data_IF_545483707141
#
_entry.id   IF_545483707141
#
_cell.length_a   1.000
_cell.length_b   1.000
_cell.length_c   1.000
_cell.angle_alpha   90.00
_cell.angle_beta   90.00
_cell.angle_gamma   90.00
#
_symmetry.space_group_name_H-M   'P 1'
#
loop_
_entity.id
_entity.type
_entity.pdbx_description
1 polymer ?
#
# COMPACT_ATOMS: atom_id res chain seq x y z
N UNK A 1 4.77 -19.99 6.27
CA UNK A 1 4.61 -19.47 7.35
C UNK A 1 3.94 -20.62 8.18
N UNK A 2 4.28 -20.10 9.73
CA UNK A 2 3.92 -21.18 10.37
C UNK A 2 2.42 -21.42 10.54
N UNK A 3 1.57 -22.97 10.82
CA UNK A 3 0.44 -22.35 10.81
C UNK A 3 -0.21 -22.29 12.00
N UNK A 4 0.17 -22.62 13.30
CA UNK A 4 0.14 -21.92 14.80
C UNK A 4 -0.33 -20.57 14.97
N UNK A 5 -0.09 -19.87 13.81
CA UNK A 5 0.28 -18.35 13.73
C UNK A 5 -1.14 -17.79 13.21
N UNK A 6 -1.97 -18.90 13.15
CA UNK A 6 -3.20 -18.29 12.14
C UNK A 6 -4.42 -18.73 12.82
N UNK A 7 -5.55 -17.90 12.85
CA UNK A 7 -6.67 -17.58 13.38
C UNK A 7 -8.22 -17.60 12.51
N UNK A 8 -8.59 -18.36 12.47
CA UNK A 8 -10.16 -18.59 11.57
C UNK A 8 -11.53 -17.87 12.45
N UNK A 9 -11.73 -16.80 11.92
CA UNK A 9 -13.68 -16.36 12.30
C UNK A 9 -14.21 -15.89 10.64
N UNK A 10 -15.26 -15.46 11.32
CA UNK A 10 -16.35 -14.89 10.65
C UNK A 10 -16.45 -13.71 10.84
N UNK A 11 -16.28 -12.51 9.97
CA UNK A 11 -17.23 -10.76 9.79
C UNK A 11 -18.44 -10.99 10.52
N UNK A 12 -18.55 -10.88 11.14
CA UNK A 12 -20.18 -10.36 11.77
C UNK A 12 -20.75 -9.52 11.13
N UNK A 13 -20.38 -8.61 10.60
CA UNK A 13 -20.67 -7.63 9.42
C UNK A 13 -21.61 -7.57 8.47
N UNK A 14 -20.17 -8.36 7.48
CA UNK A 14 -20.37 -9.08 5.93
C UNK A 14 -20.91 -10.64 6.01
N UNK A 15 -20.77 -11.20 7.08
CA UNK A 15 -20.76 -12.84 7.27
C UNK A 15 -19.65 -13.18 6.60
N UNK A 16 -18.83 -12.57 5.62
CA UNK A 16 -17.16 -13.60 5.31
C UNK A 16 -15.77 -14.26 6.11
N UNK A 17 -15.65 -14.59 5.58
CA UNK A 17 -14.29 -15.97 6.16
C UNK A 17 -13.51 -14.87 6.46
N UNK A 18 -12.94 -15.05 7.26
CA UNK A 18 -11.51 -14.13 7.99
C UNK A 18 -10.48 -14.57 8.34
N UNK A 19 -9.18 -14.20 8.69
CA UNK A 19 -8.36 -15.16 8.93
C UNK A 19 -7.36 -13.78 9.80
N UNK A 20 -7.22 -14.37 10.84
CA UNK A 20 -6.33 -13.24 12.39
C UNK A 20 -4.80 -14.09 11.53
N UNK A 21 -3.66 -13.43 11.14
CA UNK A 21 -2.03 -13.71 11.14
C UNK A 21 -1.66 -13.26 12.17
N UNK A 22 -0.49 -13.76 12.87
CA UNK A 22 0.40 -13.37 14.11
C UNK A 22 0.98 -12.79 13.86
N UNK A 23 1.58 -11.47 14.25
CA UNK A 23 2.85 -10.97 13.49
C UNK A 23 4.11 -11.91 14.01
N UNK A 24 5.52 -11.43 13.28
CA UNK A 24 6.88 -12.39 13.48
C UNK A 24 7.13 -11.37 14.73
N UNK A 25 7.35 -9.84 14.60
CA UNK A 25 8.03 -9.34 15.13
C UNK A 25 7.06 -8.50 16.49
N UNK A 26 5.85 -8.64 16.33
CA UNK A 26 5.02 -8.27 17.44
C UNK A 26 3.80 -9.12 18.06
N UNK A 27 4.44 -10.34 18.54
CA UNK A 27 3.53 -11.82 18.57
C UNK A 27 1.83 -11.33 19.34
N UNK A 28 2.00 -10.14 20.19
CA UNK A 28 0.80 -9.44 20.77
C UNK A 28 -0.14 -8.94 19.83
N UNK A 29 0.13 -8.90 18.44
CA UNK A 29 -0.59 -8.29 17.82
C UNK A 29 -0.97 -9.05 16.35
N UNK A 30 -2.17 -9.16 15.84
CA UNK A 30 -2.96 -9.82 14.88
C UNK A 30 -3.54 -9.16 13.89
N UNK A 31 -3.19 -9.24 12.50
CA UNK A 31 -3.52 -8.51 11.41
C UNK A 31 -4.79 -9.66 10.77
N UNK A 32 -6.19 -8.76 10.60
CA UNK A 32 -7.03 -9.67 9.99
C UNK A 32 -7.21 -9.13 8.26
N UNK A 33 -7.80 -10.27 8.12
CA UNK A 33 -7.69 -9.77 6.37
C UNK A 33 -9.02 -11.18 5.85
N UNK A 34 -9.75 -10.98 4.93
CA UNK A 34 -10.45 -11.96 4.37
C UNK A 34 -9.90 -13.23 3.85
N UNK A 35 -10.48 -14.43 3.69
CA UNK A 35 -10.01 -15.70 3.91
C UNK A 35 -9.15 -15.61 2.62
N UNK A 36 -10.06 -15.17 1.32
CA UNK A 36 -9.48 -15.32 0.03
C UNK A 36 -8.46 -14.20 -0.43
N UNK A 37 -8.41 -12.99 -0.15
CA UNK A 37 -7.38 -12.27 -0.08
C UNK A 37 -5.98 -13.23 0.56
N UNK A 38 -6.28 -13.53 2.07
CA UNK A 38 -4.92 -14.05 2.53
C UNK A 38 -4.33 -15.31 1.78
N UNK A 39 -5.43 -16.08 1.32
CA UNK A 39 -5.14 -17.46 0.24
C UNK A 39 -4.34 -16.75 -1.18
N UNK A 40 -4.87 -15.88 -1.68
CA UNK A 40 -4.38 -14.78 -2.89
C UNK A 40 -2.51 -14.47 -2.60
N UNK A 41 -2.73 -13.67 -1.42
CA UNK A 41 -1.26 -13.44 -0.89
C UNK A 41 -0.19 -14.46 -0.87
N UNK A 42 -0.91 -15.46 -0.10
CA UNK A 42 -0.25 -16.50 0.88
C UNK A 42 0.46 -17.26 -0.15
N UNK A 43 -0.38 -17.71 -1.81
CA UNK A 43 -0.23 -18.42 -3.46
C UNK A 43 1.07 -17.88 -3.80
N UNK A 44 1.51 -16.68 -3.38
CA UNK A 44 2.91 -15.73 -4.08
C UNK A 44 3.95 -15.24 -3.16
N UNK A 45 3.78 -14.91 -2.08
CA UNK A 45 4.46 -15.06 -0.85
C UNK A 45 4.65 -15.86 0.53
N UNK A 46 5.37 -16.35 0.44
CA UNK A 46 5.70 -17.45 1.77
C UNK A 46 5.98 -17.03 2.97
N UNK A 47 6.65 -15.61 3.11
CA UNK A 47 7.67 -15.02 4.20
C UNK A 47 6.56 -14.89 5.13
N UNK A 48 7.14 -14.20 6.19
CA UNK A 48 6.73 -13.87 7.95
C UNK A 48 6.07 -12.51 7.73
N UNK A 49 5.02 -12.12 8.20
CA UNK A 49 4.04 -11.14 8.48
C UNK A 49 4.84 -10.28 9.41
N UNK A 50 4.66 -9.24 9.57
CA UNK A 50 5.52 -7.89 10.38
C UNK A 50 5.05 -6.99 10.22
N UNK A 51 5.22 -6.41 11.13
CA UNK A 51 5.24 -4.55 11.13
C UNK A 51 6.29 -3.79 10.38
N UNK A 52 6.17 -3.06 10.11
CA UNK A 52 7.06 -2.01 9.42
C UNK A 52 7.88 -1.32 10.30
N UNK A 53 7.36 -1.15 11.63
CA UNK A 53 8.39 -0.96 13.08
C UNK A 53 7.37 -0.84 14.14
N UNK A 54 8.27 -1.37 14.77
CA UNK A 54 7.42 -2.01 16.08
C UNK A 54 7.28 -0.44 17.19
N UNK A 55 7.86 0.76 16.71
CA UNK A 55 7.85 1.51 18.18
C UNK A 55 6.85 2.72 17.52
N UNK A 56 6.19 2.64 16.34
CA UNK A 56 5.37 3.40 15.67
C UNK A 56 3.95 3.43 15.57
N UNK A 57 3.32 4.23 16.12
CA UNK A 57 1.49 4.42 15.55
C UNK A 57 1.50 4.26 14.38
N UNK A 58 0.22 3.23 14.28
CA UNK A 58 -0.51 2.89 12.97
C UNK A 58 0.77 2.66 11.96
N UNK A 59 1.99 2.01 11.99
CA UNK A 59 2.37 0.64 11.36
C UNK A 59 1.97 -0.48 10.56
N UNK A 60 1.94 -0.03 8.62
CA UNK A 60 1.44 -0.88 8.29
C UNK A 60 2.16 -2.60 7.99
N UNK A 61 1.53 -3.21 8.20
CA UNK A 61 2.13 -4.85 7.67
C UNK A 61 2.71 -5.04 6.65
N UNK A 62 4.07 -6.23 6.56
CA UNK A 62 4.85 -6.45 5.39
C UNK A 62 5.26 -7.83 5.37
N UNK A 63 4.94 -8.73 4.56
CA UNK A 63 5.88 -10.12 3.84
C UNK A 63 7.35 -9.59 4.20
N UNK A 64 8.35 -10.30 4.74
CA UNK A 64 9.39 -10.24 4.82
C UNK A 64 9.83 -12.00 4.22
N UNK A 65 10.33 -11.87 2.52
CA UNK A 65 10.40 -13.19 2.08
C UNK A 65 12.40 -13.10 1.41
N UNK A 66 12.78 -13.73 2.41
CA UNK A 66 13.82 -13.47 2.27
C UNK A 66 14.85 -12.20 1.94
N UNK A 67 14.86 -11.41 0.90
CA UNK A 67 15.88 -9.96 0.45
C UNK A 67 14.56 -9.35 0.39
N UNK A 68 13.09 -9.87 -0.10
CA UNK A 68 11.94 -8.97 -0.50
C UNK A 68 11.09 -8.70 0.67
N UNK A 69 10.92 -7.23 0.76
CA UNK A 69 9.25 -6.95 1.94
C UNK A 69 8.54 -6.08 0.67
N UNK A 70 7.70 -6.83 1.18
CA UNK A 70 6.24 -6.04 0.57
C UNK A 70 5.46 -5.53 1.23
N UNK A 71 4.56 -4.68 1.28
CA UNK A 71 3.43 -4.54 2.44
C UNK A 71 2.17 -4.99 1.63
N UNK A 72 1.24 -5.54 2.76
CA UNK A 72 0.56 -6.58 2.44
C UNK A 72 -0.76 -6.35 1.92
N UNK A 73 -1.50 -4.68 2.79
CA UNK A 73 -2.29 -3.88 2.10
C UNK A 73 -2.06 -3.30 0.43
N UNK A 74 -1.08 -3.51 -0.47
CA UNK A 74 -0.41 -3.27 -1.38
C UNK A 74 -0.58 -4.36 -2.42
N UNK A 75 -0.55 -5.74 -2.00
CA UNK A 75 -0.99 -6.71 -2.45
C UNK A 75 -2.43 -7.19 -2.33
N UNK A 76 -3.09 -6.85 -1.62
CA UNK A 76 -4.32 -6.92 -1.40
C UNK A 76 -5.59 -6.39 -2.34
N UNK A 77 -4.84 -5.09 -2.34
CA UNK A 77 -5.41 -3.66 -3.14
C UNK A 77 -4.81 -3.73 -4.60
N UNK A 78 -3.54 -4.26 -5.15
CA UNK A 78 -3.25 -4.39 -6.26
C UNK A 78 -2.89 -2.82 -6.70
N UNK A 79 -1.91 -2.18 -5.39
CA UNK A 79 -2.04 -0.93 -5.91
C UNK A 79 -0.66 -0.28 -7.07
N UNK A 80 -1.58 0.51 -7.79
CA UNK A 80 -0.53 0.78 -8.64
C UNK A 80 1.15 1.64 -8.47
N UNK A 81 2.08 1.63 -8.94
CA UNK A 81 3.08 2.73 -8.77
C UNK A 81 2.45 4.23 -8.57
N UNK A 82 3.00 4.97 -7.53
CA UNK A 82 2.65 6.27 -7.03
C UNK A 82 1.35 6.44 -6.47
N UNK A 83 1.02 5.12 -5.73
CA UNK A 83 -0.46 5.37 -4.64
C UNK A 83 -0.31 4.92 -3.59
N UNK A 84 -1.03 5.74 -2.57
CA UNK A 84 -0.67 5.25 -0.76
C UNK A 84 -2.14 4.39 -0.72
N UNK A 85 -1.84 3.34 0.51
CA UNK A 85 -2.84 2.79 0.86
C UNK A 85 -3.38 3.83 2.07
N UNK A 86 -4.76 4.27 1.87
CA UNK A 86 -5.78 4.67 2.65
C UNK A 86 -6.08 3.45 3.53
N UNK A 87 -6.81 3.34 5.15
CA UNK A 87 -6.96 2.24 6.03
C UNK A 87 -8.40 3.06 6.51
N UNK A 88 -9.52 2.77 5.97
CA UNK A 88 -10.98 3.53 6.44
C UNK A 88 -11.04 3.40 8.32
N UNK A 89 -11.00 2.46 8.77
CA UNK A 89 -10.81 2.92 10.12
C UNK A 89 -9.70 3.07 10.68
N UNK A 90 -8.63 3.82 10.27
CA UNK A 90 -7.33 4.02 10.64
C UNK A 90 -6.78 2.88 11.39
N UNK A 91 -6.94 1.39 11.40
CA UNK A 91 -6.39 0.16 11.83
C UNK A 91 -5.41 0.14 11.19
N UNK A 92 -4.04 -0.24 10.96
CA UNK A 92 -2.98 -0.74 10.01
C UNK A 92 -3.10 -2.41 10.19
N UNK A 93 -3.80 -3.11 10.95
CA UNK A 93 -3.91 -4.19 11.16
C UNK A 93 -5.22 -5.15 10.43
N UNK A 94 -6.24 -4.32 10.51
CA UNK A 94 -7.51 -4.16 9.73
C UNK A 94 -7.55 -4.56 8.37
N UNK A 95 -6.17 -5.37 7.97
CA UNK A 95 -6.45 -5.57 6.36
C UNK A 95 -7.48 -6.02 5.32
N UNK A 96 -8.51 -6.02 5.76
CA UNK A 96 -10.03 -6.70 5.15
C UNK A 96 -10.17 -5.43 4.10
N UNK A 97 -10.41 -5.87 2.81
CA UNK A 97 -10.18 -5.28 1.63
C UNK A 97 -11.29 -4.55 1.31
N UNK A 98 -12.58 -4.39 2.53
CA UNK A 98 -13.27 -3.18 2.24
C UNK A 98 -12.96 -1.91 3.29
N UNK A 99 -12.20 -1.91 4.34
CA UNK A 99 -11.25 -1.07 4.66
C UNK A 99 -9.97 -0.62 4.18
N UNK A 100 -9.63 -0.99 3.03
CA UNK A 100 -8.18 -0.60 2.06
C UNK A 100 -9.01 0.31 0.81
N UNK A 101 -8.14 1.70 0.84
CA UNK A 101 -8.41 2.53 -0.02
C UNK A 101 -7.27 2.63 -0.77
N UNK A 102 -7.44 3.43 -2.19
CA UNK A 102 -6.08 3.87 -2.97
C UNK A 102 -6.15 5.14 -2.98
N UNK A 103 -5.40 6.10 -2.44
CA UNK A 103 -5.30 7.64 -2.58
C UNK A 103 -3.65 7.54 -3.97
N UNK A 104 -4.03 8.68 -3.98
CA UNK A 104 -2.60 9.22 -5.14
C UNK A 104 -1.61 9.65 -3.76
N UNK A 105 -0.33 8.49 -4.08
CA UNK A 105 0.91 8.68 -2.98
C UNK A 105 1.86 9.82 -4.09
N UNK A 106 2.06 10.55 -2.80
CA UNK A 106 3.08 11.59 -3.00
C UNK A 106 4.30 11.33 -3.58
N UNK A 107 4.70 9.54 -4.33
CA UNK A 107 5.90 9.23 -4.70
C UNK A 107 6.51 10.39 -5.52
N UNK A 108 7.36 10.63 -5.58
CA UNK A 108 8.42 11.92 -5.59
C UNK A 108 8.01 12.45 -6.75
N UNK A 109 7.43 13.63 -6.45
CA UNK A 109 7.08 14.83 -8.15
C UNK A 109 8.53 14.82 -8.36
N UNK A 110 8.81 14.10 -9.70
CA UNK A 110 9.74 14.58 -10.61
C UNK A 110 8.98 15.95 -10.84
N UNK A 111 9.97 17.03 -10.16
CA UNK A 111 9.47 18.38 -11.06
C UNK A 111 9.23 18.53 -12.02
N UNK A 112 8.74 18.43 -13.26
CA UNK A 112 8.16 18.32 -14.40
C UNK A 112 8.82 19.74 -14.45
N UNK A 113 10.08 20.21 -14.74
CA UNK A 113 10.43 21.29 -15.51
C UNK A 113 9.57 21.89 -16.36
N UNK A 114 8.10 22.40 -15.53
CA UNK A 114 7.41 23.17 -16.41
C UNK A 114 8.59 24.52 -16.81
N UNK A 115 9.34 24.36 -18.11
CA UNK A 115 9.97 25.19 -19.11
C UNK A 115 8.85 25.45 -19.25
N UNK A 116 8.42 27.05 -19.85
CA UNK A 116 7.21 27.89 -19.66
C UNK A 116 7.10 27.80 -21.24
N UNK A 117 6.35 27.35 -22.32
CA UNK A 117 6.69 28.11 -23.65
C UNK A 117 7.38 29.35 -23.29
N UNK A 118 8.53 29.52 -24.05
CA UNK A 118 9.17 30.46 -24.39
C UNK A 118 8.61 31.02 -25.69
N UNK A 119 7.30 32.15 -25.36
CA UNK A 119 6.91 32.63 -25.85
C UNK A 119 8.00 33.64 -26.98
N UNK A 120 8.17 33.15 -28.00
CA UNK A 120 8.74 33.58 -28.94
C UNK A 120 8.57 35.12 -29.62
N UNK A 121 8.98 35.99 -28.93
CA UNK A 121 8.19 36.93 -29.68
C UNK A 121 9.70 37.20 -30.88
N UNK A 122 9.08 37.00 -32.13
CA UNK A 122 9.85 37.35 -33.30
C UNK A 122 10.01 39.19 -33.29
N UNK A 123 10.97 39.52 -33.76
CA UNK A 123 11.91 40.57 -33.44
C UNK A 123 11.10 40.92 -35.14
N UNK A 124 10.50 41.89 -35.29
CA UNK A 124 9.97 42.01 -36.09
C UNK A 124 11.28 43.19 -37.03
N UNK A 125 11.79 43.00 -37.89
CA UNK A 125 13.05 43.39 -38.72
C UNK A 125 11.73 43.76 -40.39
N UNK A 126 11.19 45.20 -40.23
CA UNK A 126 10.90 45.29 -41.78
C UNK A 126 11.16 47.31 -41.69
N UNK A 127 11.99 47.71 -42.23
CA UNK A 127 11.98 49.01 -42.37
C UNK A 127 11.70 49.74 -43.11
N UNK A 128 11.40 51.09 -43.20
CA UNK A 128 11.57 52.18 -44.79
C UNK A 128 12.71 53.43 -44.10
N UNK A 129 13.64 53.14 -44.80
CA UNK A 129 14.95 54.49 -45.14
C UNK A 129 13.19 55.33 -46.32
N UNK A 130 13.23 56.67 -45.65
CA UNK A 130 13.53 57.73 -47.20
C UNK A 130 14.01 59.07 -46.21
#
# INVERSE_FOLDING_TARGET
MNPENITHATDLKTGRAVVGVRLSNAPDQTAWVYREDFERVTAKHTGSWSLTHLNRPKSPVRIIDGHTSVYVGRLITEAPGGTAIVYHDEDRLNLRSDNLGLTRGCGGRDRKRSLAPLFVSTRTRGGRRA
#
